data_IF_824469481789
#
_entry.id   IF_824469481789
#
_cell.length_a   1.000
_cell.length_b   1.000
_cell.length_c   1.000
_cell.angle_alpha   90.00
_cell.angle_beta   90.00
_cell.angle_gamma   90.00
#
_symmetry.space_group_name_H-M   'P 1'
#
loop_
_entity.id
_entity.type
_entity.pdbx_description
1 polymer ?
#
# COMPACT_ATOMS: atom_id res chain seq x y z
N UNK A 1 -1.50 -11.16 1.61
CA UNK A 1 -2.85 -11.22 2.28
C UNK A 1 -2.93 -9.89 2.75
N UNK A 2 -4.40 -9.46 2.92
CA UNK A 2 -5.23 -8.20 2.91
C UNK A 2 -4.04 -7.53 3.97
N UNK A 3 -3.55 -6.42 3.82
CA UNK A 3 -3.66 -5.19 4.40
C UNK A 3 -1.90 -5.63 5.31
N UNK A 4 -1.24 -6.74 4.66
CA UNK A 4 -0.01 -7.24 4.76
C UNK A 4 1.13 -6.37 4.31
N UNK A 5 2.23 -5.91 4.47
CA UNK A 5 2.74 -5.05 3.72
C UNK A 5 4.25 -5.90 3.57
N UNK A 6 4.62 -6.27 2.34
CA UNK A 6 6.34 -6.82 2.00
C UNK A 6 7.15 -6.22 1.23
N UNK A 7 7.72 -6.52 0.96
CA UNK A 7 9.39 -5.65 0.30
C UNK A 7 8.54 -6.36 -1.26
N UNK A 8 9.79 -5.56 -2.02
CA UNK A 8 9.48 -5.92 -3.87
C UNK A 8 10.91 -6.62 -3.60
N UNK A 9 10.65 -7.96 -4.42
CA UNK A 9 12.15 -8.62 -4.71
C UNK A 9 12.82 -8.32 -5.76
N UNK A 10 12.79 -7.49 -6.42
CA UNK A 10 12.96 -6.92 -7.44
C UNK A 10 13.34 -4.89 -7.50
N UNK A 11 14.38 -4.88 -8.36
CA UNK A 11 14.85 -3.44 -8.54
C UNK A 11 13.02 -2.87 -8.75
N UNK A 12 12.84 -1.86 -7.93
CA UNK A 12 11.70 -1.04 -8.50
C UNK A 12 11.59 0.00 -8.00
N UNK A 13 10.94 1.72 -7.92
CA UNK A 13 11.02 2.78 -7.35
C UNK A 13 10.80 2.94 -6.16
N UNK A 14 9.74 1.67 -5.51
CA UNK A 14 9.47 1.54 -4.13
C UNK A 14 9.77 0.15 -3.49
N UNK A 15 10.01 0.44 -2.36
CA UNK A 15 10.77 -0.45 -1.56
C UNK A 15 9.88 -1.54 -1.14
N UNK A 16 8.93 -0.55 -1.04
CA UNK A 16 7.58 -1.47 0.14
C UNK A 16 5.94 -0.98 -1.01
N UNK A 17 4.89 -2.20 -0.36
CA UNK A 17 3.86 -2.25 -0.90
C UNK A 17 2.99 -2.94 0.12
N UNK A 18 1.82 -2.48 0.84
CA UNK A 18 0.52 -3.01 1.05
C UNK A 18 -0.12 -4.13 -0.03
N UNK A 19 -0.70 -5.19 0.48
CA UNK A 19 -1.59 -5.78 0.05
C UNK A 19 -2.59 -5.25 0.18
N UNK A 20 -3.95 -4.95 -0.92
CA UNK A 20 -5.17 -4.42 -0.40
C UNK A 20 -5.97 -5.09 -1.25
N UNK A 21 -5.91 -6.25 -1.73
CA UNK A 21 -6.62 -7.53 -2.41
C UNK A 21 -7.51 -7.79 -1.20
N UNK A 22 -8.78 -8.25 -1.42
CA UNK A 22 -9.44 -9.24 -0.54
C UNK A 22 -8.96 -10.56 -0.54
N UNK A 23 -8.55 -11.34 0.48
CA UNK A 23 -8.34 -12.77 0.64
C UNK A 23 -9.30 -13.70 0.32
N UNK A 24 -10.48 -13.45 -0.04
CA UNK A 24 -11.84 -13.85 -0.74
C UNK A 24 -11.73 -13.84 -2.24
N UNK A 25 -10.67 -12.74 -2.86
CA UNK A 25 -10.80 -12.62 -4.20
C UNK A 25 -9.58 -13.83 -4.88
N UNK A 26 -9.97 -14.26 -5.62
CA UNK A 26 -8.60 -15.65 -6.24
C UNK A 26 -8.49 -14.71 -7.65
N UNK A 27 -7.16 -14.08 -7.50
CA UNK A 27 -6.20 -13.94 -8.76
C UNK A 27 -5.01 -14.77 -8.86
N UNK A 28 -4.98 -15.80 -9.92
CA UNK A 28 -3.94 -16.42 -9.62
C UNK A 28 -2.63 -16.00 -10.01
N UNK A 29 -1.52 -16.01 -9.22
CA UNK A 29 -0.17 -15.52 -8.97
C UNK A 29 -0.61 -14.22 -9.31
N UNK A 30 -1.01 -13.36 -8.74
CA UNK A 30 -1.05 -11.60 -8.53
C UNK A 30 -2.20 -11.03 -7.47
N UNK A 31 -1.45 -10.21 -7.04
CA UNK A 31 -2.19 -9.06 -6.14
C UNK A 31 -2.14 -8.04 -6.41
N UNK A 32 -3.61 -7.31 -5.75
CA UNK A 32 -3.62 -5.80 -5.92
C UNK A 32 -2.96 -5.12 -4.72
N UNK A 33 -1.91 -4.27 -5.28
CA UNK A 33 -0.73 -3.93 -4.16
C UNK A 33 -1.32 -2.22 -4.40
N UNK A 34 -1.04 -1.46 -3.40
CA UNK A 34 -0.37 0.27 -2.84
C UNK A 34 0.88 0.08 -2.42
N UNK A 35 1.52 0.59 -3.52
CA UNK A 35 3.13 1.14 -2.70
C UNK A 35 3.34 2.28 -1.94
N UNK A 36 4.53 2.10 -1.23
CA UNK A 36 4.92 3.04 0.18
C UNK A 36 6.00 3.58 -0.22
N UNK A 37 5.91 4.94 -0.08
CA UNK A 37 6.88 6.03 -0.26
C UNK A 37 7.56 6.46 0.93
N UNK A 38 8.35 7.21 1.20
CA UNK A 38 8.92 7.40 2.83
C UNK A 38 7.82 8.84 2.46
N UNK A 39 7.59 9.11 3.92
CA UNK A 39 6.73 10.24 4.00
C UNK A 39 7.62 11.96 3.68
N UNK A 40 9.33 11.32 4.30
CA UNK A 40 10.25 12.67 4.40
C UNK A 40 10.14 13.28 2.84
N UNK A 41 9.51 12.24 1.37
CA UNK A 41 9.44 12.84 -0.03
C UNK A 41 8.45 13.56 -0.39
N UNK A 42 7.39 13.37 0.39
CA UNK A 42 6.70 14.29 0.05
C UNK A 42 6.08 15.38 1.13
N UNK A 43 5.57 16.38 0.32
CA UNK A 43 4.98 17.63 1.31
C UNK A 43 4.03 17.83 1.81
N UNK A 44 4.04 18.06 2.90
CA UNK A 44 2.48 17.79 4.04
C UNK A 44 1.39 18.61 3.36
N UNK A 45 1.10 19.58 2.35
CA UNK A 45 0.19 19.74 1.41
C UNK A 45 -0.27 18.48 0.41
N UNK A 46 0.20 17.56 0.61
CA UNK A 46 0.17 16.23 -0.36
C UNK A 46 -1.32 16.19 0.74
N UNK A 47 -2.68 15.75 0.44
CA UNK A 47 -3.58 15.02 1.00
C UNK A 47 -3.51 13.92 1.51
N UNK A 48 -3.70 13.63 3.02
CA UNK A 48 -3.75 12.40 4.19
C UNK A 48 -4.97 11.63 3.99
N UNK A 49 -6.04 11.83 3.47
CA UNK A 49 -7.25 11.19 2.94
C UNK A 49 -7.01 10.48 1.84
N UNK A 50 -6.60 11.08 0.78
CA UNK A 50 -6.00 10.53 -0.81
C UNK A 50 -4.76 9.38 -0.38
N UNK A 51 -3.47 10.11 0.33
CA UNK A 51 -2.11 9.29 0.54
C UNK A 51 -1.93 8.88 2.33
N UNK A 52 -2.45 8.43 2.92
CA UNK A 52 -2.75 7.76 4.44
C UNK A 52 -1.12 7.91 4.95
N UNK A 53 -1.20 8.19 6.38
CA UNK A 53 0.60 7.77 6.45
C UNK A 53 0.38 7.00 7.45
N UNK A 54 1.27 6.08 7.01
CA UNK A 54 1.45 4.67 8.51
C UNK A 54 2.86 4.54 8.71
N UNK A 55 2.93 4.04 9.67
CA UNK A 55 4.36 3.96 10.58
C UNK A 55 4.60 2.43 10.57
N UNK A 56 5.82 2.08 9.99
CA UNK A 56 6.55 1.04 10.49
C UNK A 56 7.59 0.83 10.89
N UNK A 57 7.59 0.29 11.95
CA UNK A 57 9.00 0.54 12.70
C UNK A 57 9.13 1.94 13.33
N UNK A 58 10.53 2.95 12.90
CA UNK A 58 10.48 3.94 13.02
C UNK A 58 10.35 4.82 12.14
N UNK A 59 9.91 4.81 10.92
CA UNK A 59 9.74 5.17 10.15
C UNK A 59 8.30 5.79 9.51
N UNK A 60 8.11 6.79 8.86
CA UNK A 60 6.97 7.46 8.35
C UNK A 60 6.57 7.34 7.14
N UNK A 61 5.65 5.89 6.45
CA UNK A 61 5.24 6.10 5.39
C UNK A 61 4.31 6.50 4.12
N UNK A 62 4.35 6.67 2.95
CA UNK A 62 2.93 7.35 2.73
C UNK A 62 2.06 6.44 1.78
N UNK A 63 1.01 6.14 1.98
CA UNK A 63 0.52 4.93 0.78
C UNK A 63 0.06 5.66 -0.28
N UNK A 64 0.73 5.70 -1.57
CA UNK A 64 0.37 6.11 -2.92
C UNK A 64 -0.25 5.41 -3.75
N UNK A 65 -1.43 5.80 -3.21
CA UNK A 65 -2.72 4.98 -3.51
C UNK A 65 -2.88 5.23 -5.25
N UNK A 66 -2.61 6.04 -5.53
CA UNK A 66 -2.52 6.68 -6.99
C UNK A 66 -1.82 5.62 -7.90
N UNK A 67 -0.54 5.25 -7.26
CA UNK A 67 0.20 4.45 -8.08
C UNK A 67 -0.22 2.71 -7.47
N UNK A 68 -1.48 2.39 -6.98
CA UNK A 68 -1.81 1.45 -7.24
C UNK A 68 -2.09 0.31 -8.50
N UNK A 69 -1.46 -0.77 -8.08
CA UNK A 69 -1.36 -1.86 -9.14
C UNK A 69 -1.27 -3.31 -8.99
N UNK A 70 -1.69 -4.14 -10.16
CA UNK A 70 -1.21 -5.46 -9.79
C UNK A 70 0.02 -5.89 -10.09
N UNK A 71 0.61 -7.07 -8.32
CA UNK A 71 1.85 -7.55 -8.62
C UNK A 71 2.08 -8.95 -9.43
N UNK A 72 2.95 -9.58 -9.95
CA UNK A 72 3.25 -11.06 -9.94
C UNK A 72 3.21 -11.74 -8.23
N UNK A 73 2.85 -12.46 -7.84
CA UNK A 73 3.06 -13.30 -6.64
C UNK A 73 4.92 -13.81 -6.64
N UNK A 74 5.48 -13.53 -7.92
CA UNK A 74 6.83 -13.96 -7.78
C UNK A 74 7.53 -12.57 -7.36
N UNK A 75 7.46 -11.42 -7.37
CA UNK A 75 8.25 -10.35 -6.94
C UNK A 75 7.76 -9.79 -5.62
N UNK A 76 6.92 -10.59 -4.94
CA UNK A 76 6.27 -9.93 -3.20
C UNK A 76 7.37 -11.02 -2.76
N UNK A 77 8.08 -10.08 -1.89
CA UNK A 77 9.21 -10.49 -0.70
C UNK A 77 8.88 -10.75 0.61
N UNK A 78 9.30 -10.33 1.69
CA UNK A 78 9.59 -10.81 2.82
C UNK A 78 7.99 -9.72 3.35
N UNK A 79 7.03 -10.28 4.13
CA UNK A 79 6.67 -9.60 5.31
C UNK A 79 7.62 -8.92 6.37
N UNK A 80 6.58 -7.59 6.26
CA UNK A 80 7.24 -6.73 7.06
C UNK A 80 6.89 -5.59 8.11
N UNK A 81 5.37 -5.87 7.58
CA UNK A 81 4.18 -4.97 8.97
C UNK A 81 2.87 -5.40 8.42
N UNK A 82 1.78 -5.23 10.02
CA UNK A 82 0.37 -5.78 9.43
C UNK A 82 0.22 -3.96 9.58
N UNK A 83 -0.89 -3.41 8.54
CA UNK A 83 -1.45 -2.82 8.40
C UNK A 83 -3.50 -2.90 8.82
N UNK A 84 -3.64 -3.95 9.38
CA UNK A 84 -5.32 -4.39 9.33
C UNK A 84 -5.43 -2.93 10.25
N UNK A 85 -4.77 -2.56 10.87
CA UNK A 85 -5.45 -1.79 11.98
C UNK A 85 -5.79 -0.60 11.30
N UNK A 86 -5.14 0.14 10.03
CA UNK A 86 -5.75 0.91 9.26
C UNK A 86 -6.85 0.88 8.46
N UNK A 87 -7.20 -0.05 8.44
CA UNK A 87 -8.36 -0.66 7.28
C UNK A 87 -9.16 0.55 6.63
N UNK A 88 -9.56 1.26 7.91
CA UNK A 88 -10.49 2.40 7.39
C UNK A 88 -9.96 3.43 6.77
N UNK A 89 -8.74 4.13 6.97
CA UNK A 89 -8.06 4.68 6.08
C UNK A 89 -7.83 4.53 4.68
N UNK A 90 -7.57 3.14 5.07
CA UNK A 90 -6.76 2.78 3.54
C UNK A 90 -8.42 2.24 2.46
N UNK A 91 -9.19 1.86 2.74
CA UNK A 91 -10.47 1.76 2.32
C UNK A 91 -11.07 3.63 2.38
N UNK A 92 -10.59 3.93 2.58
CA UNK A 92 -11.69 5.75 2.42
C UNK A 92 -10.40 6.10 1.03
N UNK A 93 -8.98 5.85 1.36
CA UNK A 93 -8.30 6.63 0.23
C UNK A 93 -8.33 5.99 -0.82
N UNK A 94 -8.81 4.29 -1.36
CA UNK A 94 -9.09 4.20 -2.30
C UNK A 94 -10.55 4.13 -2.90
N UNK A 95 -11.65 4.19 -1.71
CA UNK A 95 -13.11 4.96 -1.97
C UNK A 95 -12.99 6.51 -2.55
N UNK A 96 -12.14 7.67 -2.27
CA UNK A 96 -11.97 8.55 -2.39
C UNK A 96 -11.20 8.71 -4.05
N UNK A 97 -10.29 7.71 -4.64
CA UNK A 97 -9.84 7.60 -5.70
C UNK A 97 -10.35 7.21 -6.60
N UNK A 98 -11.28 6.47 -6.65
CA UNK A 98 -12.34 5.52 -7.75
C UNK A 98 -14.03 6.76 -7.48
N UNK A 99 -14.52 7.34 -6.34
CA UNK A 99 -15.46 8.06 -6.57
C UNK A 99 -15.78 9.38 -5.89
N UNK A 100 -14.34 9.75 -5.17
CA UNK A 100 -14.66 10.94 -4.44
C UNK A 100 -15.30 11.53 -3.46
N UNK A 101 -15.47 10.42 -2.72
CA UNK A 101 -16.61 10.63 -0.97
C UNK A 101 -15.73 10.19 -0.29
#
# INVERSE_FOLDING_TARGET
MQFKVYTYKRESRYTLFVDVQSDIIDTPGRRMVIPLASARLLSDKVSRELYPVVHIGDESWRLMTTDMASVPASVIGQEVADLSHRENDIKNAINLMFWGI
#
